data_IF_422544365956
#
_entry.id   IF_422544365956
#
_cell.length_a   1.000
_cell.length_b   1.000
_cell.length_c   1.000
_cell.angle_alpha   90.00
_cell.angle_beta   90.00
_cell.angle_gamma   90.00
#
_symmetry.space_group_name_H-M   'P 1'
#
loop_
_entity.id
_entity.type
_entity.pdbx_description
1 polymer ?
#
# COMPACT_ATOMS: atom_id res chain seq x y z
N UNK A 1 3.94 67.20 -14.36
CA UNK A 1 3.95 65.82 -15.07
C UNK A 1 4.67 65.67 -15.78
N UNK A 2 5.75 64.77 -15.10
CA UNK A 2 6.33 63.82 -15.93
C UNK A 2 7.14 62.73 -14.75
N UNK A 3 6.40 61.51 -15.12
CA UNK A 3 6.60 60.34 -14.40
C UNK A 3 7.97 59.78 -14.56
N UNK A 4 8.42 59.59 -13.46
CA UNK A 4 9.76 58.78 -13.44
C UNK A 4 9.42 57.24 -13.31
N UNK A 5 9.56 56.83 -14.37
CA UNK A 5 10.10 54.77 -14.80
C UNK A 5 10.70 54.26 -13.68
N UNK A 6 10.72 53.32 -12.30
CA UNK A 6 12.03 52.64 -12.02
C UNK A 6 11.34 51.08 -12.80
N UNK A 7 12.68 51.03 -13.43
CA UNK A 7 12.32 49.49 -13.63
C UNK A 7 13.21 48.96 -12.56
N UNK A 8 12.03 47.77 -12.44
CA UNK A 8 13.43 47.06 -10.69
C UNK A 8 13.85 45.39 -12.09
N UNK A 9 15.57 45.57 -11.69
CA UNK A 9 16.25 44.75 -11.85
C UNK A 9 16.05 43.46 -12.07
N UNK A 10 15.52 42.39 -13.45
CA UNK A 10 15.26 41.37 -13.74
C UNK A 10 15.41 39.58 -13.29
N UNK A 11 16.78 40.45 -12.11
CA UNK A 11 17.41 39.19 -11.73
C UNK A 11 17.59 38.53 -10.54
N UNK A 12 16.55 38.88 -10.01
CA UNK A 12 15.78 38.68 -7.89
C UNK A 12 15.22 37.28 -8.44
N UNK A 13 14.88 36.82 -9.37
CA UNK A 13 14.33 35.76 -9.86
C UNK A 13 14.54 34.06 -9.65
N UNK A 14 15.75 34.38 -10.24
CA UNK A 14 16.55 33.32 -10.46
C UNK A 14 16.65 32.73 -9.28
N UNK A 15 17.23 33.33 -8.17
CA UNK A 15 17.97 32.78 -7.05
C UNK A 15 17.05 31.99 -5.61
N UNK A 16 15.70 32.32 -6.35
CA UNK A 16 14.79 31.51 -5.09
C UNK A 16 14.10 30.28 -5.65
N UNK A 17 14.36 29.77 -7.13
CA UNK A 17 14.11 28.21 -7.70
C UNK A 17 14.96 27.71 -7.32
N UNK A 18 16.75 28.51 -7.37
CA UNK A 18 17.56 27.29 -6.72
C UNK A 18 17.74 27.01 -5.28
N UNK A 19 17.45 28.02 -4.38
CA UNK A 19 17.26 27.71 -3.10
C UNK A 19 15.85 26.67 -2.84
N UNK A 20 14.74 26.55 -3.35
CA UNK A 20 13.75 25.75 -3.41
C UNK A 20 14.06 24.05 -3.52
N UNK A 21 14.82 23.86 -4.80
CA UNK A 21 15.77 22.38 -5.40
C UNK A 21 16.96 22.36 -5.10
N UNK A 22 17.81 23.16 -4.12
CA UNK A 22 18.61 22.92 -2.92
C UNK A 22 18.37 22.36 -1.63
N UNK A 23 17.23 22.67 -0.84
CA UNK A 23 16.27 22.29 0.28
C UNK A 23 16.01 20.76 -0.03
N UNK A 24 15.38 20.56 -1.16
CA UNK A 24 15.15 18.78 -1.21
C UNK A 24 15.99 18.00 -1.32
N UNK A 25 17.30 18.37 -1.49
CA UNK A 25 19.04 17.73 -1.28
C UNK A 25 19.43 17.69 0.04
N UNK A 26 18.89 18.69 0.88
CA UNK A 26 19.12 18.85 2.37
C UNK A 26 18.47 18.44 3.47
N UNK A 27 17.15 18.40 3.58
CA UNK A 27 16.40 17.54 4.16
C UNK A 27 16.97 16.17 3.43
N UNK A 28 18.16 15.53 4.44
CA UNK A 28 18.26 14.14 4.28
C UNK A 28 17.23 13.21 3.68
N UNK A 29 16.80 12.14 3.02
CA UNK A 29 16.50 11.05 2.71
C UNK A 29 16.32 10.63 4.24
N UNK A 30 15.00 10.63 4.63
CA UNK A 30 14.91 10.26 6.34
C UNK A 30 15.09 8.01 5.82
N UNK A 31 16.01 7.79 6.45
CA UNK A 31 16.79 6.04 5.50
C UNK A 31 15.00 5.60 5.96
N UNK A 32 14.59 5.22 4.68
CA UNK A 32 13.21 4.80 4.62
C UNK A 32 13.39 3.29 5.45
N UNK A 33 12.57 2.52 6.13
CA UNK A 33 13.18 1.77 7.06
C UNK A 33 13.09 0.57 5.92
N UNK A 34 14.18 -0.40 6.39
CA UNK A 34 14.07 -1.91 5.46
C UNK A 34 12.52 -2.34 5.26
N UNK A 35 12.25 -3.09 4.22
CA UNK A 35 10.82 -3.39 4.11
C UNK A 35 10.56 -4.51 4.77
N UNK A 36 11.81 -5.39 5.85
CA UNK A 36 11.50 -5.99 6.39
C UNK A 36 11.56 -6.45 7.21
N UNK A 37 11.59 -4.73 8.09
CA UNK A 37 11.96 -4.48 9.41
C UNK A 37 10.16 -4.14 10.56
N UNK A 38 10.06 -4.30 11.37
CA UNK A 38 8.57 -3.95 11.73
C UNK A 38 8.24 -2.37 11.97
N UNK A 39 9.17 -1.68 11.84
CA UNK A 39 8.96 -0.24 11.82
C UNK A 39 8.35 -0.06 10.51
N UNK A 40 8.81 -0.26 8.98
CA UNK A 40 8.57 -0.28 8.18
C UNK A 40 6.70 -0.76 7.69
N UNK A 41 6.55 -2.42 8.33
CA UNK A 41 5.48 -2.57 8.33
C UNK A 41 4.67 -1.64 9.22
N UNK A 42 4.71 -1.39 10.49
CA UNK A 42 3.87 -0.74 11.20
C UNK A 42 3.47 0.41 10.44
N UNK A 43 4.91 1.45 9.69
CA UNK A 43 4.36 2.52 8.92
C UNK A 43 3.10 2.27 7.55
N UNK A 44 3.21 1.28 7.27
CA UNK A 44 2.53 0.82 6.24
C UNK A 44 1.17 0.57 6.78
N UNK A 45 0.93 -0.17 7.56
CA UNK A 45 -0.38 -0.63 8.15
C UNK A 45 -1.05 0.64 8.81
N UNK A 46 -0.39 1.49 9.24
CA UNK A 46 -0.85 2.92 9.90
C UNK A 46 -1.08 3.86 8.56
N UNK A 47 -1.30 3.60 7.41
CA UNK A 47 -1.47 4.83 6.00
C UNK A 47 -2.67 5.06 6.21
N UNK A 48 -4.07 3.95 6.61
CA UNK A 48 -5.22 3.59 7.05
C UNK A 48 -5.36 3.31 8.00
N UNK A 49 -6.66 3.77 9.00
CA UNK A 49 -7.14 3.27 9.21
C UNK A 49 -8.53 2.25 8.71
N UNK A 50 -9.35 0.85 9.94
CA UNK A 50 -10.06 0.45 9.28
C UNK A 50 -9.68 -1.04 9.65
N UNK A 51 -10.11 -1.91 8.74
CA UNK A 51 -9.71 -4.01 8.77
C UNK A 51 -8.22 -3.84 9.38
N UNK A 52 -8.11 -4.53 10.18
CA UNK A 52 -6.74 -4.80 10.68
C UNK A 52 -6.27 -5.73 9.73
N UNK A 53 -4.95 -5.90 9.56
CA UNK A 53 -4.65 -6.69 8.94
C UNK A 53 -3.63 -7.51 9.28
N UNK A 54 -4.13 -9.03 8.63
CA UNK A 54 -3.77 -10.27 9.22
C UNK A 54 -2.12 -11.13 8.88
N UNK A 55 -1.74 -11.51 9.47
CA UNK A 55 -0.10 -11.49 8.88
C UNK A 55 0.35 -13.08 9.40
N UNK A 56 1.09 -13.42 8.47
CA UNK A 56 1.43 -14.86 9.07
C UNK A 56 2.51 -14.85 10.19
N UNK A 57 2.84 -15.69 11.10
CA UNK A 57 3.55 -15.71 12.19
C UNK A 57 4.75 -15.91 11.76
N UNK A 58 4.51 -16.65 10.81
CA UNK A 58 6.14 -17.39 10.35
C UNK A 58 5.92 -17.37 8.72
N UNK A 59 6.59 -17.15 8.26
CA UNK A 59 6.76 -17.75 6.27
C UNK A 59 7.01 -19.16 6.08
N UNK A 60 6.41 -19.59 5.02
CA UNK A 60 6.44 -20.97 4.65
C UNK A 60 8.17 -20.74 3.89
N UNK A 61 8.37 -22.08 4.22
CA UNK A 61 9.91 -22.15 3.57
C UNK A 61 9.93 -21.69 2.26
N UNK A 62 11.16 -21.02 1.97
CA UNK A 62 11.26 -20.30 0.53
C UNK A 62 11.02 -18.82 0.52
N UNK A 63 9.99 -18.13 1.35
CA UNK A 63 10.03 -16.68 1.50
C UNK A 63 10.73 -15.99 2.57
N UNK A 64 10.62 -14.38 2.33
CA UNK A 64 11.82 -13.51 3.02
C UNK A 64 10.57 -12.54 4.35
N UNK A 65 9.93 -12.13 3.27
CA UNK A 65 9.09 -11.05 3.82
C UNK A 65 8.31 -10.63 3.28
N UNK A 66 6.80 -9.73 3.58
CA UNK A 66 6.40 -9.24 2.72
C UNK A 66 7.11 -7.78 2.51
N UNK A 67 6.37 -7.73 1.11
CA UNK A 67 6.93 -6.68 0.14
C UNK A 67 6.35 -5.70 -0.41
N UNK A 68 5.07 -5.78 -0.81
CA UNK A 68 4.23 -4.73 -1.31
C UNK A 68 2.61 -4.56 0.17
N UNK A 69 2.13 -4.21 0.55
CA UNK A 69 0.90 -3.45 1.33
C UNK A 69 0.79 -2.69 0.47
N UNK A 70 -0.56 -2.67 0.29
CA UNK A 70 -1.89 -2.53 0.00
C UNK A 70 -3.30 -2.35 0.64
N UNK A 71 -4.18 -0.88 0.40
CA UNK A 71 -5.73 -1.46 0.60
C UNK A 71 -6.36 -0.68 0.15
N UNK A 72 -7.88 -0.86 -0.09
CA UNK A 72 -8.59 -1.05 -0.75
C UNK A 72 -9.99 -0.44 -0.05
N UNK A 73 -10.82 1.00 -0.18
CA UNK A 73 -11.59 1.67 0.68
C UNK A 73 -12.70 1.42 0.46
N UNK A 74 -13.06 0.59 -0.27
CA UNK A 74 -14.44 -0.06 -0.95
C UNK A 74 -15.29 0.97 -1.53
N UNK A 75 -14.98 2.23 -1.49
CA UNK A 75 -15.48 3.23 -2.36
C UNK A 75 -15.53 3.15 -3.54
N UNK A 76 -15.78 2.17 -4.43
CA UNK A 76 -16.41 2.19 -5.71
C UNK A 76 -17.30 3.00 -5.82
N UNK A 77 -17.38 4.36 -5.53
CA UNK A 77 -18.55 5.15 -6.46
C UNK A 77 -18.10 5.14 -8.02
N UNK A 78 -19.42 4.44 -8.26
CA UNK A 78 -20.69 4.99 -8.83
C UNK A 78 -20.79 6.61 -9.26
N UNK A 79 -19.36 6.83 -9.83
CA UNK A 79 -19.65 8.13 -11.06
C UNK A 79 -19.95 7.04 -11.99
N UNK A 80 -20.50 5.94 -12.35
CA UNK A 80 -21.44 5.52 -14.02
C UNK A 80 -22.07 6.99 -14.72
N UNK A 81 -21.16 7.82 -14.67
CA UNK A 81 -21.26 8.96 -15.25
C UNK A 81 -19.94 8.56 -16.26
N UNK A 82 -20.10 8.89 -17.65
CA UNK A 82 -18.74 9.14 -18.94
C UNK A 82 -18.76 10.55 -18.63
N UNK A 83 -18.36 11.50 -17.82
CA UNK A 83 -17.82 12.58 -17.93
C UNK A 83 -16.62 12.89 -17.96
N UNK A 84 -16.21 13.54 -19.27
CA UNK A 84 -15.39 13.79 -19.39
C UNK A 84 -14.37 14.93 -19.02
N UNK A 85 -13.10 14.71 -18.53
CA UNK A 85 -12.67 14.66 -17.83
C UNK A 85 -12.53 16.85 -18.23
N UNK A 86 -13.05 17.46 -16.76
CA UNK A 86 -12.32 18.95 -16.47
C UNK A 86 -12.18 18.80 -15.27
N UNK A 87 -10.52 18.71 -15.65
CA UNK A 87 -9.49 18.70 -14.25
C UNK A 87 -10.38 19.97 -13.24
N UNK A 88 -9.97 19.94 -11.99
CA UNK A 88 -10.20 20.96 -11.37
C UNK A 88 -8.81 22.00 -10.91
N UNK A 89 -7.56 21.95 -12.07
CA UNK A 89 -6.65 22.38 -12.16
C UNK A 89 -6.99 23.75 -12.93
N UNK A 90 -8.25 23.67 -13.79
CA UNK A 90 -8.69 25.12 -14.60
C UNK A 90 -8.95 26.47 -14.14
N UNK A 91 -9.24 26.51 -12.84
CA UNK A 91 -9.85 27.22 -12.17
C UNK A 91 -9.16 28.58 -11.29
N UNK A 92 -7.38 27.94 -11.05
CA UNK A 92 -6.18 29.18 -11.10
C UNK A 92 -6.77 29.61 -9.35
N UNK A 93 -7.03 28.94 -8.02
CA UNK A 93 -7.74 29.33 -6.84
C UNK A 93 -6.44 28.74 -6.24
N UNK A 94 -6.37 29.34 -5.20
CA UNK A 94 -5.13 29.49 -4.10
C UNK A 94 -5.59 28.86 -2.80
N UNK A 95 -4.63 27.91 -2.51
CA UNK A 95 -4.66 26.83 -1.09
C UNK A 95 -5.97 27.44 -0.40
N UNK A 96 -6.76 26.67 -0.11
CA UNK A 96 -7.89 26.83 1.40
C UNK A 96 -9.09 26.12 1.40
N UNK A 97 -8.54 25.01 2.12
CA UNK A 97 -9.60 24.34 3.30
C UNK A 97 -10.98 24.46 2.81
N UNK A 98 -11.74 23.38 2.43
CA UNK A 98 -12.76 23.01 2.32
C UNK A 98 -13.60 22.10 2.32
N UNK A 99 -13.36 20.73 2.89
CA UNK A 99 -14.52 19.85 3.08
C UNK A 99 -14.92 18.89 2.33
N UNK A 100 -14.05 17.63 1.44
CA UNK A 100 -13.44 16.75 1.07
C UNK A 100 -13.10 15.74 2.13
N UNK A 101 -14.12 15.16 2.73
CA UNK A 101 -14.57 14.57 3.59
C UNK A 101 -13.15 13.11 3.46
N UNK A 102 -12.35 12.96 4.51
CA UNK A 102 -11.11 12.15 4.91
C UNK A 102 -11.29 10.89 4.72
N UNK A 103 -12.39 10.23 4.40
CA UNK A 103 -13.17 9.11 4.21
C UNK A 103 -11.96 7.92 3.13
N UNK A 104 -11.37 8.50 2.41
CA UNK A 104 -9.61 8.27 1.40
C UNK A 104 -9.07 7.49 2.66
N UNK A 105 -8.91 7.43 4.10
CA UNK A 105 -8.15 6.59 4.88
C UNK A 105 -8.94 5.81 5.74
N UNK A 106 -10.00 5.01 4.85
CA UNK A 106 -10.67 3.49 5.81
C UNK A 106 -10.22 2.72 4.60
N UNK A 107 -9.81 1.61 5.22
CA UNK A 107 -9.49 0.62 4.26
C UNK A 107 -10.15 -0.19 4.77
N UNK A 108 -11.09 -1.21 3.73
CA UNK A 108 -12.33 -2.02 3.40
C UNK A 108 -11.40 -3.32 3.31
N UNK A 109 -10.52 -3.14 2.36
CA UNK A 109 -9.76 -4.62 1.88
C UNK A 109 -8.06 -4.43 2.70
N UNK A 110 -7.37 -5.03 2.69
CA UNK A 110 -5.90 -5.06 2.87
C UNK A 110 -5.33 -5.97 2.17
N UNK A 111 -4.07 -5.45 1.73
CA UNK A 111 -3.41 -6.95 0.84
C UNK A 111 -2.19 -6.96 1.39
N UNK A 112 -1.13 -7.82 1.37
CA UNK A 112 0.44 -8.44 1.50
C UNK A 112 0.90 -8.91 0.14
N UNK A 113 1.74 -9.16 -0.04
CA UNK A 113 2.72 -9.63 -1.49
C UNK A 113 3.65 -10.07 -0.45
N UNK A 114 3.99 -11.48 -0.53
CA UNK A 114 5.23 -12.47 -0.14
C UNK A 114 5.73 -12.69 -1.91
N UNK A 115 6.70 -12.48 -2.06
CA UNK A 115 7.71 -13.17 -3.38
C UNK A 115 8.68 -13.91 -2.70
N UNK A 116 8.93 -15.06 -3.63
CA UNK A 116 10.30 -16.45 -3.05
C UNK A 116 11.58 -15.63 -2.84
N UNK A 117 12.22 -16.00 -1.81
CA UNK A 117 13.67 -15.53 -1.36
C UNK A 117 14.56 -15.73 -2.60
N UNK A 118 14.94 -14.28 -2.93
CA UNK A 118 15.84 -14.45 -4.64
C UNK A 118 17.10 -15.48 -3.85
N UNK A 119 17.76 -15.24 -3.21
CA UNK A 119 18.65 -15.65 -2.84
C UNK A 119 19.24 -17.69 -2.38
N UNK A 120 17.58 -17.78 -2.32
CA UNK A 120 17.08 -19.28 -1.95
C UNK A 120 17.04 -19.39 -3.65
N UNK A 121 18.08 -20.00 -4.17
CA UNK A 121 18.00 -20.63 -5.43
C UNK A 121 17.85 -22.01 -5.12
N UNK A 122 16.61 -22.86 -5.13
CA UNK A 122 16.47 -24.22 -5.25
C UNK A 122 16.01 -24.56 -6.30
N UNK A 123 16.64 -25.15 -7.01
CA UNK A 123 16.86 -25.30 -8.62
C UNK A 123 15.45 -26.68 -8.71
N UNK A 124 14.79 -26.75 -7.72
CA UNK A 124 13.33 -27.65 -8.14
C UNK A 124 12.28 -27.28 -7.59
N UNK A 125 11.82 -25.93 -6.96
CA UNK A 125 10.59 -25.70 -6.24
C UNK A 125 10.48 -24.15 -6.57
N UNK A 126 9.95 -23.97 -8.01
CA UNK A 126 9.58 -22.96 -8.27
C UNK A 126 8.42 -22.46 -7.58
N UNK A 127 8.68 -21.98 -6.35
CA UNK A 127 7.36 -21.31 -5.55
C UNK A 127 6.54 -19.59 -5.82
N UNK A 128 5.39 -19.89 -6.05
CA UNK A 128 4.47 -18.66 -6.26
C UNK A 128 5.08 -17.36 -5.54
N UNK A 129 4.22 -16.46 -6.44
CA UNK A 129 4.01 -14.85 -5.61
C UNK A 129 2.81 -15.24 -5.00
N UNK A 130 2.96 -15.37 -3.38
CA UNK A 130 1.19 -15.41 -3.12
C UNK A 130 1.13 -14.16 -2.09
N UNK A 131 -0.23 -13.44 -2.31
CA UNK A 131 -0.99 -12.52 -1.78
C UNK A 131 -1.75 -12.99 -0.64
N UNK A 132 -1.21 -12.23 1.01
CA UNK A 132 -2.55 -12.22 1.61
C UNK A 132 -3.24 -11.19 1.71
N UNK A 133 -4.83 -11.56 1.28
CA UNK A 133 -6.10 -10.07 1.43
C UNK A 133 -6.65 -10.37 2.30
N UNK A 134 -6.94 -9.17 3.32
CA UNK A 134 -7.74 -9.47 4.55
C UNK A 134 -9.05 -8.48 4.51
N UNK A 135 -10.35 -8.56 4.50
CA UNK A 135 -11.40 -8.13 4.56
C UNK A 135 -12.75 -8.79 5.63
N UNK A 136 -13.41 -7.39 6.35
CA UNK A 136 -14.45 -7.76 7.03
C UNK A 136 -15.25 -8.69 6.55
N UNK A 137 -15.30 -9.81 7.29
CA UNK A 137 -16.71 -10.72 7.68
C UNK A 137 -18.18 -9.77 7.19
N UNK A 138 -18.30 -9.15 7.67
CA UNK A 138 -19.30 -7.68 7.24
C UNK A 138 -20.12 -7.16 6.37
N UNK A 139 -18.56 -7.32 5.34
CA UNK A 139 -18.60 -6.48 4.25
C UNK A 139 -19.33 -7.39 3.26
N UNK A 140 -20.39 -7.06 2.40
CA UNK A 140 -20.91 -7.98 1.28
C UNK A 140 -20.19 -7.85 0.30
N UNK A 141 -19.04 -6.58 -0.10
CA UNK A 141 -18.45 -6.62 -1.68
C UNK A 141 -17.31 -7.41 -1.36
N UNK A 142 -16.63 -8.59 -2.61
CA UNK A 142 -15.87 -9.22 -2.63
C UNK A 142 -14.21 -8.37 -2.92
N UNK A 143 -13.63 -7.79 -1.86
CA UNK A 143 -12.92 -6.94 -2.51
C UNK A 143 -11.51 -7.94 -2.48
N UNK A 144 -11.46 -9.33 -1.44
CA UNK A 144 -10.44 -10.68 -1.44
C UNK A 144 -11.02 -11.02 -2.44
N UNK A 145 -10.87 -12.11 -3.07
CA UNK A 145 -11.35 -13.37 -3.88
C UNK A 145 -11.79 -14.11 -2.75
N UNK A 146 -12.64 -14.82 -3.40
CA UNK A 146 -13.54 -15.70 -2.48
C UNK A 146 -13.48 -17.28 -2.87
N UNK A 147 -12.59 -16.80 -3.91
CA UNK A 147 -12.62 -19.16 -4.74
C UNK A 147 -11.87 -20.08 -3.87
N UNK A 148 -12.26 -21.08 -3.17
CA UNK A 148 -11.65 -22.24 -2.77
C UNK A 148 -11.12 -23.28 -3.66
N UNK A 149 -9.99 -23.26 -3.88
CA UNK A 149 -9.11 -23.91 -4.74
C UNK A 149 -7.88 -24.11 -4.88
N UNK A 150 -7.09 -24.91 -5.15
CA UNK A 150 -5.58 -25.10 -5.18
C UNK A 150 -4.40 -24.10 -5.15
N UNK A 151 -5.53 -23.07 -5.71
CA UNK A 151 -4.43 -21.81 -6.02
C UNK A 151 -4.98 -20.38 -4.81
N UNK A 152 -6.06 -20.86 -4.45
CA UNK A 152 -6.67 -19.86 -3.29
C UNK A 152 -7.36 -20.31 -1.71
N UNK A 153 -6.79 -20.24 -0.79
CA UNK A 153 -7.04 -20.58 0.97
C UNK A 153 -7.94 -19.33 1.41
N UNK A 154 -9.38 -19.84 1.65
CA UNK A 154 -10.22 -18.69 2.81
C UNK A 154 -9.69 -18.92 3.68
N UNK A 155 -9.60 -18.15 4.71
CA UNK A 155 -9.68 -18.34 6.36
C UNK A 155 -10.11 -17.48 7.06
N UNK A 156 -10.41 -17.65 8.44
CA UNK A 156 -10.89 -16.55 9.27
C UNK A 156 -10.51 -16.19 10.69
N UNK A 157 -10.26 -15.08 11.31
CA UNK A 157 -9.54 -15.29 12.21
C UNK A 157 -10.38 -13.44 12.67
N UNK A 158 -11.26 -14.42 13.98
CA UNK A 158 -12.24 -13.75 14.90
C UNK A 158 -13.08 -13.02 13.51
N UNK A 159 -13.08 -11.27 13.45
CA UNK A 159 -14.39 -11.12 12.81
C UNK A 159 -13.54 -10.19 11.12
N UNK A 160 -12.41 -11.35 11.02
CA UNK A 160 -11.93 -10.94 9.49
C UNK A 160 -11.64 -12.07 8.19
N UNK A 161 -12.02 -11.81 7.26
CA UNK A 161 -11.91 -13.15 6.37
C UNK A 161 -10.40 -12.80 5.90
N UNK A 162 -9.94 -14.03 5.68
CA UNK A 162 -8.24 -13.95 5.25
C UNK A 162 -8.65 -14.63 4.07
N UNK A 163 -8.13 -14.36 2.53
CA UNK A 163 -7.86 -15.24 1.45
C UNK A 163 -6.00 -15.06 1.04
N UNK A 164 -5.87 -16.02 1.37
CA UNK A 164 -4.38 -16.35 0.42
C UNK A 164 -4.49 -17.18 -0.60
N UNK A 165 -3.57 -16.38 -1.30
CA UNK A 165 -3.54 -16.78 -2.93
C UNK A 165 -2.88 -16.11 -4.13
N UNK A 166 -2.65 -17.02 -5.40
CA UNK A 166 -1.58 -16.92 -5.85
C UNK A 166 -1.71 -15.88 -6.73
N UNK A 167 -0.80 -15.19 -6.77
CA UNK A 167 -0.79 -13.56 -7.48
C UNK A 167 0.47 -13.82 -8.73
N UNK A 168 0.84 -15.11 -9.08
CA UNK A 168 1.92 -15.13 -10.21
C UNK A 168 0.82 -16.23 -11.22
N UNK A 169 1.39 -16.36 -12.50
CA UNK A 169 0.76 -16.63 -13.42
C UNK A 169 1.29 -18.43 -13.72
N UNK A 170 2.42 -18.13 -13.16
CA UNK A 170 3.04 -19.82 -13.27
C UNK A 170 2.99 -21.08 -12.58
N UNK A 171 2.77 -20.69 -11.20
CA UNK A 171 2.66 -21.47 -10.08
C UNK A 171 1.18 -21.27 -9.96
N UNK A 172 0.92 -22.48 -9.34
CA UNK A 172 -0.55 -22.45 -8.61
C UNK A 172 -0.86 -23.92 -7.04
N UNK A 173 0.45 -23.78 -6.36
CA UNK A 173 -0.02 -24.20 -5.23
C UNK A 173 0.12 -23.30 -3.85
N UNK A 174 -0.78 -23.39 -3.17
CA UNK A 174 -0.69 -22.80 -1.80
C UNK A 174 -0.84 -23.68 -0.76
N UNK A 175 -0.34 -25.23 -1.19
CA UNK A 175 -0.75 -25.96 0.21
C UNK A 175 0.17 -25.29 1.32
N UNK A 176 1.54 -25.14 0.92
CA UNK A 176 2.67 -24.74 2.25
C UNK A 176 2.12 -23.85 3.35
N UNK A 177 1.34 -22.61 2.95
CA UNK A 177 0.19 -21.75 3.58
C UNK A 177 -0.62 -22.07 4.23
N UNK A 178 -1.42 -23.33 4.13
CA UNK A 178 -3.19 -23.92 4.73
C UNK A 178 -2.84 -23.37 5.98
N UNK A 179 -1.47 -24.47 6.71
CA UNK A 179 -1.30 -24.29 8.22
C UNK A 179 -0.57 -23.40 9.03
N UNK A 180 0.12 -22.28 7.85
CA UNK A 180 0.28 -21.41 8.61
C UNK A 180 -0.15 -20.36 9.72
N UNK A 181 0.06 -19.93 10.60
CA UNK A 181 -0.31 -19.60 11.53
C UNK A 181 -0.72 -18.32 11.71
N UNK A 182 -1.54 -17.60 12.05
CA UNK A 182 -2.09 -15.91 11.33
C UNK A 182 -2.56 -15.25 12.55
N UNK A 183 -1.95 -14.09 12.64
CA UNK A 183 -2.00 -12.87 13.90
C UNK A 183 -1.95 -11.73 13.33
N UNK A 184 -2.86 -10.19 14.12
CA UNK A 184 -3.36 -9.22 14.13
C UNK A 184 -2.23 -8.57 14.87
N UNK A 185 -1.25 -9.45 15.49
CA UNK A 185 -0.44 -8.99 16.58
C UNK A 185 1.05 -8.61 15.38
N UNK A 186 1.85 -7.86 15.56
CA UNK A 186 3.09 -7.58 14.84
C UNK A 186 4.21 -7.65 15.81
N UNK A 187 3.97 -8.35 17.44
CA UNK A 187 5.01 -8.25 17.97
C UNK A 187 4.99 -10.05 18.15
N UNK A 188 4.13 -10.52 17.65
CA UNK A 188 4.12 -11.92 17.41
C UNK A 188 4.85 -12.17 15.72
N UNK A 189 4.80 -11.53 14.97
CA UNK A 189 5.35 -11.60 13.49
C UNK A 189 6.94 -12.08 13.82
N UNK A 190 7.57 -13.10 13.35
CA UNK A 190 9.06 -13.68 13.63
C UNK A 190 9.77 -13.46 12.32
N UNK A 191 9.15 -12.84 11.24
CA UNK A 191 10.01 -12.25 10.08
C UNK A 191 10.06 -11.02 9.54
N UNK A 192 9.70 -10.59 10.74
CA UNK A 192 9.49 -8.88 11.03
C UNK A 192 10.50 -8.81 11.61
N UNK A 193 12.23 -7.77 11.42
CA UNK A 193 13.26 -7.58 12.42
C UNK A 193 12.85 -6.62 13.13
#
# INVERSE_FOLDING_TARGET
>A
MDLAGRRAPLWIAVGLVAAALTWSHLTGGEDEPAPDTREYAQAQLAAAEGVPMVLPVALPAGYDYGRLYSFDSGARDQTGDGSDGTSLTDLGLPDGYGGADVSWRHADSREVVFSPDPDRSSDDDDLPIVAVCVQPTSLDDELCPESQDARHLQRQLGGTRVAIYVASKDHHDVSAWRDVALTTDLSKVRWLH
#
